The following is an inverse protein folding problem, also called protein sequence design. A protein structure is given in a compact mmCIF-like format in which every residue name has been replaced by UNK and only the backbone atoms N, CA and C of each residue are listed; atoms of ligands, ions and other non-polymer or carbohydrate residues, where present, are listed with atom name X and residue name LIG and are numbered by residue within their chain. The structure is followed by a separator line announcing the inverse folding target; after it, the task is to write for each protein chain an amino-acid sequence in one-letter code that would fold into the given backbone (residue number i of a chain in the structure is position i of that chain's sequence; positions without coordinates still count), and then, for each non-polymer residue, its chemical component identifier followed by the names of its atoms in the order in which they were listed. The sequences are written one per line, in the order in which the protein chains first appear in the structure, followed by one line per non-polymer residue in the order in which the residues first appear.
data_IF_575653570482
#
_entry.id   IF_575653570482
#
_cell.length_a   1.000
_cell.length_b   1.000
_cell.length_c   1.000
_cell.angle_alpha   90.00
_cell.angle_beta   90.00
_cell.angle_gamma   90.00
#
_symmetry.space_group_name_H-M   'P 1'
#
loop_
_entity.id
_entity.type
_entity.pdbx_description
1 polymer ?
#
# COMPACT_ATOMS: atom_id res chain seq x y z
N UNK A 1 11.74 17.41 -9.98
CA UNK A 1 10.64 16.70 -9.50
C UNK A 1 11.81 17.25 -8.31
N UNK A 2 10.83 17.64 -7.20
CA UNK A 2 11.67 17.46 -6.04
C UNK A 2 11.74 16.17 -5.60
N UNK A 3 13.14 15.81 -4.82
CA UNK A 3 13.31 14.50 -4.23
C UNK A 3 11.82 14.77 -2.74
N UNK A 4 11.12 13.80 -2.82
CA UNK A 4 10.59 13.72 -0.77
C UNK A 4 11.71 13.16 0.00
N UNK A 5 11.36 13.30 1.19
CA UNK A 5 11.99 12.76 1.97
C UNK A 5 10.99 10.78 1.61
N UNK A 6 12.57 9.93 2.11
CA UNK A 6 12.11 8.59 2.38
C UNK A 6 11.38 8.71 3.70
N UNK A 7 10.24 7.72 4.05
CA UNK A 7 9.53 7.15 4.91
C UNK A 7 10.57 6.62 6.08
N UNK A 8 10.11 6.64 7.33
CA UNK A 8 11.31 5.64 8.69
C UNK A 8 11.94 4.51 7.73
N UNK A 9 10.69 3.39 7.92
CA UNK A 9 10.47 1.82 7.18
C UNK A 9 11.60 2.05 5.86
N UNK A 10 11.66 2.95 4.98
CA UNK A 10 12.68 2.84 3.67
C UNK A 10 13.94 3.61 3.84
N UNK A 11 14.44 4.39 5.10
CA UNK A 11 15.38 4.54 5.66
C UNK A 11 16.16 3.52 6.60
N UNK A 12 15.16 2.81 7.37
CA UNK A 12 16.07 1.59 7.65
C UNK A 12 16.07 0.34 6.86
N UNK A 13 15.32 -0.16 5.70
CA UNK A 13 15.83 -0.48 4.88
C UNK A 13 17.17 -0.19 3.96
N UNK A 14 16.84 1.05 3.72
CA UNK A 14 18.67 1.27 3.20
C UNK A 14 19.77 1.11 3.80
N UNK A 15 19.36 1.52 5.13
CA UNK A 15 20.51 1.43 6.07
C UNK A 15 20.54 0.02 6.37
N UNK A 16 20.08 -0.82 6.15
CA UNK A 16 20.14 -2.90 6.82
C UNK A 16 20.56 -2.94 5.00
N UNK A 17 20.29 -2.93 4.16
CA UNK A 17 21.04 -3.58 3.21
C UNK A 17 22.42 -2.34 2.71
N UNK A 18 22.65 -1.62 3.25
CA UNK A 18 24.43 -0.92 3.34
C UNK A 18 24.93 -1.57 4.19
N UNK A 19 24.59 -1.89 5.43
CA UNK A 19 25.20 -2.88 6.35
C UNK A 19 25.23 -4.25 5.98
N UNK A 20 24.09 -4.58 5.44
CA UNK A 20 24.87 -5.98 4.71
C UNK A 20 25.41 -6.37 3.15
N UNK A 21 25.84 -4.70 2.59
CA UNK A 21 26.77 -4.70 2.22
C UNK A 21 28.29 -4.81 2.27
N UNK A 22 28.67 -3.87 3.39
CA UNK A 22 29.41 -3.93 4.44
C UNK A 22 30.26 -5.79 5.13
N UNK A 23 28.76 -5.55 5.51
CA UNK A 23 29.12 -7.84 5.93
C UNK A 23 29.64 -8.33 5.05
N UNK A 24 28.99 -8.14 3.54
CA UNK A 24 29.19 -8.87 2.65
C UNK A 24 30.74 -8.76 2.48
N UNK A 25 31.29 -7.25 2.33
CA UNK A 25 32.72 -7.43 2.19
C UNK A 25 33.64 -7.98 3.02
N UNK A 26 33.37 -7.51 4.37
CA UNK A 26 34.16 -8.40 5.18
C UNK A 26 34.36 -9.60 5.36
N UNK A 27 32.95 -10.14 5.01
CA UNK A 27 33.08 -11.55 4.83
C UNK A 27 33.67 -12.40 4.29
N UNK A 28 33.93 -11.81 2.85
CA UNK A 28 34.48 -12.15 1.01
C UNK A 28 35.98 -12.21 1.92
N UNK A 29 36.46 -10.51 2.63
CA UNK A 29 37.87 -10.71 3.05
C UNK A 29 38.27 -11.25 4.16
N UNK A 30 37.82 -11.62 4.95
CA UNK A 30 37.79 -12.81 5.84
C UNK A 30 38.50 -14.13 4.96
N UNK A 31 37.55 -14.92 4.30
CA UNK A 31 37.80 -15.83 3.15
C UNK A 31 39.14 -15.85 3.10
N UNK A 32 39.37 -14.25 2.05
CA UNK A 32 40.23 -14.50 1.28
C UNK A 32 41.87 -14.37 2.18
N UNK A 33 41.48 -13.58 3.62
CA UNK A 33 42.76 -13.96 4.58
C UNK A 33 42.77 -15.17 4.68
N UNK A 34 41.81 -16.51 5.37
CA UNK A 34 41.88 -17.63 5.63
C UNK A 34 42.43 -18.29 4.77
N UNK A 35 42.33 -17.89 3.31
CA UNK A 35 42.89 -19.14 1.60
C UNK A 35 44.26 -18.69 1.52
N UNK A 36 44.63 -17.78 1.73
CA UNK A 36 45.99 -17.07 1.70
C UNK A 36 47.20 -18.14 2.56
N UNK A 37 48.27 -17.77 1.76
CA UNK A 37 49.34 -18.87 2.21
C UNK A 37 50.22 -17.79 3.19
N UNK A 38 50.56 -18.20 4.42
CA UNK A 38 51.47 -17.06 4.94
C UNK A 38 52.44 -17.30 5.40
N UNK A 39 53.42 -16.10 5.27
CA UNK A 39 55.15 -16.45 5.24
C UNK A 39 55.19 -16.88 6.55
N UNK A 40 56.27 -17.07 6.57
CA UNK A 40 57.44 -17.58 7.92
C UNK A 40 57.09 -16.71 9.07
N UNK A 41 57.02 -15.72 9.23
CA UNK A 41 56.72 -14.57 10.19
C UNK A 41 55.33 -14.15 10.34
N UNK A 42 54.39 -14.39 9.60
CA UNK A 42 53.11 -13.67 9.47
C UNK A 42 52.33 -14.18 10.40
N UNK A 43 51.35 -13.67 10.63
CA UNK A 43 50.50 -13.88 11.88
C UNK A 43 48.95 -13.33 11.10
N UNK A 44 47.61 -14.52 10.94
CA UNK A 44 46.50 -14.55 10.26
C UNK A 44 45.84 -13.98 10.96
N UNK A 45 45.29 -12.51 10.06
CA UNK A 45 44.45 -11.64 10.73
C UNK A 45 43.41 -12.45 11.00
N UNK A 46 42.31 -12.20 12.08
CA UNK A 46 42.01 -12.94 12.71
C UNK A 46 40.06 -11.80 12.34
N UNK A 47 39.19 -12.90 12.64
CA UNK A 47 37.79 -11.77 11.90
C UNK A 47 37.65 -10.38 12.67
N UNK A 48 37.97 -10.28 14.42
CA UNK A 48 38.42 -8.53 14.83
C UNK A 48 39.05 -8.06 13.82
N UNK A 49 39.93 -8.49 13.85
CA UNK A 49 41.04 -6.97 13.00
C UNK A 49 40.58 -6.35 11.58
N UNK A 50 39.75 -8.08 11.10
CA UNK A 50 39.04 -7.86 9.65
C UNK A 50 37.74 -6.61 9.64
N UNK A 51 37.16 -7.01 10.92
CA UNK A 51 36.01 -5.70 10.95
C UNK A 51 36.85 -4.59 11.72
N UNK A 52 37.90 -4.01 12.33
CA UNK A 52 38.22 -2.70 13.01
C UNK A 52 38.86 -2.43 11.60
N UNK A 53 39.20 -3.00 10.65
CA UNK A 53 39.75 -2.43 9.01
C UNK A 53 38.58 -2.19 8.12
N UNK A 54 37.78 -2.76 8.14
CA UNK A 54 36.21 -2.39 7.04
C UNK A 54 35.38 -1.38 8.20
N UNK A 55 36.20 -1.04 9.26
CA UNK A 55 34.83 0.28 9.91
C UNK A 55 36.07 0.69 9.88
N UNK A 56 37.15 1.25 9.97
CA UNK A 56 37.90 2.10 9.48
C UNK A 56 37.60 2.85 8.04
N UNK A 57 37.82 1.59 6.59
CA UNK A 57 37.36 1.95 5.89
C UNK A 57 36.35 2.63 5.37
N UNK A 58 35.23 2.43 6.13
CA UNK A 58 33.82 3.06 6.48
C UNK A 58 33.88 4.73 6.99
N UNK A 59 34.77 3.98 7.70
CA UNK A 59 34.55 5.90 8.37
C UNK A 59 35.62 6.48 7.64
N UNK A 60 36.20 6.28 6.86
CA UNK A 60 36.81 7.36 6.20
C UNK A 60 36.55 7.49 4.38
N UNK A 61 35.35 6.42 4.14
CA UNK A 61 34.76 6.82 3.05
C UNK A 61 33.21 7.82 3.01
N UNK A 62 32.98 7.12 4.09
CA UNK A 62 31.45 8.09 4.24
C UNK A 62 31.44 8.69 5.97
N UNK A 63 32.59 9.22 6.82
CA UNK A 63 32.83 9.83 7.73
C UNK A 63 31.85 9.12 8.93
N UNK A 64 31.05 8.40 8.71
CA UNK A 64 30.13 7.74 9.71
C UNK A 64 30.92 6.21 10.21
N UNK A 65 31.14 5.92 11.20
CA UNK A 65 30.87 4.25 11.92
C UNK A 65 29.91 3.24 11.59
N UNK A 66 29.92 2.11 11.04
CA UNK A 66 28.96 0.92 10.90
C UNK A 66 29.34 -0.17 12.15
N UNK A 67 28.77 -0.36 13.13
CA UNK A 67 28.93 -1.79 13.64
C UNK A 67 28.94 -3.16 13.02
N UNK A 68 30.18 -4.09 13.17
CA UNK A 68 29.63 -4.95 12.30
C UNK A 68 30.94 -5.96 13.51
N UNK A 69 29.55 -7.15 13.94
CA UNK A 69 29.99 -8.15 14.87
C UNK A 69 30.99 -9.39 14.12
N UNK A 70 31.88 -9.49 14.98
CA UNK A 70 32.74 -10.18 14.29
C UNK A 70 32.04 -12.01 14.19
N UNK A 71 31.30 -12.53 15.32
CA UNK A 71 30.69 -13.38 14.89
C UNK A 71 29.65 -13.43 13.94
N UNK A 72 29.24 -12.37 13.28
CA UNK A 72 28.37 -12.02 11.89
C UNK A 72 28.98 -12.77 10.98
N UNK A 73 30.33 -12.10 11.07
CA UNK A 73 31.02 -12.51 9.58
C UNK A 73 31.51 -14.14 9.41
N UNK A 74 32.03 -14.54 10.95
CA UNK A 74 32.29 -15.95 10.92
C UNK A 74 31.08 -17.02 10.90
N UNK A 75 29.89 -16.31 10.90
CA UNK A 75 29.07 -17.42 10.67
C UNK A 75 28.38 -17.36 9.34
N UNK A 76 28.59 -16.28 8.65
CA UNK A 76 28.36 -16.07 7.00
C UNK A 76 29.33 -16.78 5.75
N UNK A 77 30.78 -17.03 6.58
CA UNK A 77 32.41 -17.60 6.30
C UNK A 77 31.41 -18.76 6.22
N UNK A 78 31.57 -19.70 7.22
CA UNK A 78 30.74 -20.80 7.80
C UNK A 78 29.45 -20.88 6.23
N UNK A 79 29.07 -20.40 5.72
CA UNK A 79 27.75 -20.73 4.68
C UNK A 79 26.65 -20.44 5.49
N UNK A 80 26.44 -19.55 6.33
CA UNK A 80 25.38 -19.62 7.58
C UNK A 80 24.66 -18.09 6.20
N UNK A 81 23.13 -18.47 6.56
CA UNK A 81 22.14 -17.16 5.29
C UNK A 81 21.73 -16.17 6.00
N UNK A 82 21.40 -15.50 5.24
CA UNK A 82 20.97 -14.15 5.54
C UNK A 82 20.15 -14.45 6.56
N UNK A 83 19.55 -13.09 7.27
CA UNK A 83 18.46 -13.02 7.48
C UNK A 83 17.79 -12.40 6.96
N UNK A 84 17.76 -11.31 6.07
CA UNK A 84 17.28 -10.85 4.40
C UNK A 84 16.71 -11.75 3.95
N UNK A 85 17.27 -13.30 3.20
CA UNK A 85 17.49 -13.82 2.40
C UNK A 85 16.59 -15.02 3.51
N UNK A 86 16.27 -15.50 4.37
CA UNK A 86 15.55 -16.17 5.27
C UNK A 86 14.32 -15.72 5.27
N UNK A 87 14.58 -14.63 5.72
CA UNK A 87 12.79 -13.41 5.50
C UNK A 87 11.96 -13.44 4.26
N UNK A 88 12.68 -13.36 3.33
CA UNK A 88 12.27 -13.26 1.89
C UNK A 88 12.04 -14.90 1.18
N UNK A 89 11.95 -16.00 1.56
CA UNK A 89 11.84 -16.91 1.65
C UNK A 89 10.49 -17.28 2.30
N UNK A 90 10.09 -16.74 3.40
CA UNK A 90 9.13 -16.64 3.97
C UNK A 90 7.67 -15.91 3.90
N UNK A 91 7.90 -15.37 2.20
CA UNK A 91 7.33 -13.99 1.37
C UNK A 91 6.28 -15.27 0.83
N UNK A 92 5.14 -14.65 1.35
CA UNK A 92 3.30 -15.22 0.82
C UNK A 92 3.60 -15.16 -0.63
N UNK A 93 3.98 -13.69 -1.13
CA UNK A 93 4.18 -14.15 -2.85
C UNK A 93 5.67 -14.60 -3.14
N UNK A 94 5.56 -15.15 -4.24
CA UNK A 94 6.25 -15.48 -5.17
C UNK A 94 7.08 -14.83 -5.58
N UNK A 95 8.81 -14.97 -6.10
CA UNK A 95 9.20 -14.00 -7.00
C UNK A 95 8.43 -13.84 -8.78
N UNK A 96 7.80 -14.78 -9.17
CA UNK A 96 7.18 -15.44 -10.33
C UNK A 96 5.65 -14.35 -10.31
N UNK A 97 5.33 -14.56 -8.80
CA UNK A 97 4.01 -13.55 -8.92
C UNK A 97 3.92 -12.03 -8.58
N UNK A 98 4.93 -11.47 -8.02
CA UNK A 98 5.14 -10.11 -7.92
C UNK A 98 4.92 -8.91 -8.57
N UNK A 99 5.70 -9.59 -10.15
CA UNK A 99 5.64 -8.72 -11.24
C UNK A 99 3.88 -8.88 -12.00
N UNK A 100 3.29 -10.14 -12.12
CA UNK A 100 1.83 -9.97 -12.25
C UNK A 100 1.41 -9.29 -11.65
N UNK A 101 0.78 -9.25 -10.41
CA UNK A 101 0.18 -8.48 -9.68
C UNK A 101 0.64 -6.60 -9.86
N UNK A 102 1.76 -6.49 -10.04
CA UNK A 102 1.91 -5.29 -10.11
C UNK A 102 1.52 -4.87 -11.61
N UNK A 103 2.17 -5.80 -12.98
CA UNK A 103 1.48 -5.05 -13.86
C UNK A 103 -0.27 -4.88 -14.02
N UNK A 104 -0.93 -5.92 -13.32
CA UNK A 104 -2.48 -5.67 -12.77
C UNK A 104 -2.50 -4.20 -12.50
N UNK A 105 -1.98 -4.13 -11.54
CA UNK A 105 -2.07 -2.97 -10.55
C UNK A 105 -1.89 -1.75 -11.37
N UNK A 106 -0.54 -1.80 -11.92
CA UNK A 106 -0.45 -0.41 -13.19
C UNK A 106 -1.36 -0.21 -14.03
N UNK A 107 -2.22 -1.31 -14.52
CA UNK A 107 -2.78 -1.46 -15.88
C UNK A 107 -4.38 -0.96 -15.70
N UNK A 108 -4.85 -1.46 -14.38
CA UNK A 108 -6.04 -0.93 -13.54
C UNK A 108 -6.03 0.73 -13.50
N UNK A 109 -4.93 1.11 -13.05
CA UNK A 109 -4.28 2.41 -12.59
C UNK A 109 -4.20 3.44 -14.04
N UNK A 110 -3.76 2.76 -15.21
CA UNK A 110 -3.60 3.24 -16.06
C UNK A 110 -5.11 3.56 -16.99
N UNK A 111 -6.44 2.95 -16.91
CA UNK A 111 -7.04 2.91 -17.03
C UNK A 111 -8.36 3.88 -16.18
N UNK A 112 -7.72 4.52 -15.37
CA UNK A 112 -8.07 5.41 -14.25
C UNK A 112 -8.84 4.40 -12.94
N UNK A 113 -8.66 3.09 -12.72
CA UNK A 113 -9.42 2.53 -11.85
C UNK A 113 -8.12 2.26 -10.82
N UNK A 114 -7.18 2.78 -10.00
CA UNK A 114 -6.25 2.10 -8.87
C UNK A 114 -7.05 1.28 -7.87
N UNK A 115 -6.18 0.20 -7.68
CA UNK A 115 -7.05 -0.50 -6.73
C UNK A 115 -6.82 0.15 -5.35
N UNK A 116 -7.59 -0.31 -4.72
CA UNK A 116 -7.46 0.28 -3.00
C UNK A 116 -7.27 -0.49 -2.10
N UNK A 117 -6.61 -0.60 -1.25
CA UNK A 117 -5.92 -1.81 -0.10
C UNK A 117 -6.47 -2.62 0.04
N UNK A 118 -7.81 -2.51 -0.13
CA UNK A 118 -8.86 -4.05 0.53
C UNK A 118 -8.75 -4.93 -0.90
N UNK A 119 -9.15 -4.19 -2.29
CA UNK A 119 -8.76 -4.87 -3.72
C UNK A 119 -7.58 -5.30 -4.09
N UNK A 120 -6.27 -4.93 -3.42
CA UNK A 120 -5.57 -5.28 -3.87
C UNK A 120 -4.89 -6.48 -2.83
N UNK A 121 -5.93 -6.11 -1.73
CA UNK A 121 -5.06 -7.96 -0.64
C UNK A 121 -6.08 -8.56 -1.49
N UNK A 122 -7.88 -8.44 -1.62
CA UNK A 122 -8.58 -9.69 -2.64
C UNK A 122 -7.52 -9.77 -3.96
N UNK A 123 -7.02 -9.44 -4.40
CA UNK A 123 -6.22 -10.00 -5.83
C UNK A 123 -5.10 -10.39 -5.51
N UNK A 124 -4.37 -10.43 -4.48
CA UNK A 124 -3.06 -10.86 -3.86
C UNK A 124 -3.61 -12.29 -3.24
N UNK A 125 -4.61 -12.33 -2.45
CA UNK A 125 -5.06 -13.63 -1.75
C UNK A 125 -5.84 -14.73 -3.02
N UNK A 126 -6.08 -14.20 -3.65
CA UNK A 126 -7.30 -14.64 -5.59
C UNK A 126 -5.98 -15.34 -5.77
N UNK A 127 -4.38 -15.16 -6.04
CA UNK A 127 -3.42 -15.28 -6.68
C UNK A 127 -2.91 -16.69 -5.54
N UNK A 128 -2.27 -15.90 -4.37
CA UNK A 128 -1.87 -16.79 -3.64
C UNK A 128 -2.43 -18.22 -2.88
N UNK A 129 -3.88 -17.79 -3.27
CA UNK A 129 -4.85 -19.00 -2.74
C UNK A 129 -5.21 -20.02 -4.18
N UNK A 130 -4.95 -19.55 -5.15
CA UNK A 130 -4.84 -20.66 -6.39
C UNK A 130 -4.01 -21.46 -6.40
N UNK A 131 -2.69 -21.07 -6.05
CA UNK A 131 -1.66 -21.66 -5.90
C UNK A 131 -1.42 -21.96 -4.78
N UNK A 132 -1.97 -22.08 -3.53
CA UNK A 132 -1.73 -22.68 -2.34
C UNK A 132 -2.75 -23.90 -1.57
N UNK A 133 -4.17 -23.58 -2.14
CA UNK A 133 -5.25 -24.39 -1.95
C UNK A 133 -5.85 -24.11 -0.65
N UNK A 134 -5.84 -25.30 0.08
CA UNK A 134 -6.24 -25.62 1.52
C UNK A 134 -4.88 -25.20 2.55
N UNK A 135 -3.63 -25.25 1.89
CA UNK A 135 -2.73 -24.48 3.08
C UNK A 135 -2.45 -23.25 3.12
N UNK A 136 -3.44 -22.62 2.47
CA UNK A 136 -3.59 -21.48 2.64
C UNK A 136 -4.59 -20.53 3.76
N UNK A 137 -3.40 -19.71 5.06
CA UNK A 137 -4.26 -19.51 5.94
C UNK A 137 -5.63 -19.43 5.84
N UNK A 138 -6.75 -19.15 6.81
CA UNK A 138 -7.82 -18.92 6.87
C UNK A 138 -8.32 -17.54 7.23
N UNK A 139 -7.53 -16.97 7.71
CA UNK A 139 -7.21 -15.62 8.47
C UNK A 139 -7.03 -14.97 7.51
N UNK A 140 -6.17 -15.25 5.85
CA UNK A 140 -5.82 -14.75 4.76
C UNK A 140 -4.56 -13.85 5.19
N UNK A 141 -4.01 -13.28 4.39
CA UNK A 141 -2.97 -12.29 4.70
C UNK A 141 -3.43 -11.00 5.07
N UNK A 142 -1.98 -11.10 6.63
CA UNK A 142 -2.06 -10.35 7.78
C UNK A 142 -2.18 -8.73 7.31
N UNK A 143 -2.64 -8.13 8.26
CA UNK A 143 -3.44 -6.32 8.26
C UNK A 143 -2.51 -5.87 6.86
N UNK A 144 -1.05 -5.63 7.82
CA UNK A 144 -0.35 -4.65 7.73
C UNK A 144 0.51 -5.26 5.92
N UNK A 145 -0.14 -6.47 5.49
CA UNK A 145 0.59 -7.21 4.33
C UNK A 145 0.64 -5.84 2.76
N UNK A 146 -0.34 -5.28 2.35
CA UNK A 146 -0.72 -4.37 1.73
C UNK A 146 0.26 -3.41 2.13
N UNK A 147 0.28 -2.44 2.78
CA UNK A 147 0.59 -1.60 3.11
C UNK A 147 2.83 -1.88 3.07
N UNK A 148 2.99 -2.91 3.55
CA UNK A 148 4.62 -3.50 2.99
C UNK A 148 4.13 -3.69 1.84
N UNK A 149 3.98 -4.38 1.34
CA UNK A 149 3.69 -4.57 -0.44
C UNK A 149 3.87 -3.51 -1.56
N UNK A 150 3.26 -2.59 -0.99
CA UNK A 150 3.41 -1.28 -1.29
C UNK A 150 4.88 -0.23 -1.12
N UNK A 151 5.06 -0.27 -0.07
CA UNK A 151 6.52 -0.08 0.42
C UNK A 151 7.38 -0.53 -0.26
N UNK A 152 7.09 -1.98 -0.38
CA UNK A 152 8.34 -2.84 -1.07
C UNK A 152 8.48 -2.19 -2.81
N UNK A 153 7.57 -2.14 -3.47
CA UNK A 153 7.38 -1.98 -4.50
C UNK A 153 6.91 -0.29 -4.71
N UNK A 154 7.20 0.19 -4.29
CA UNK A 154 6.72 1.94 -3.95
C UNK A 154 7.10 2.72 -4.95
N UNK A 155 8.20 2.11 -5.96
CA UNK A 155 8.83 2.69 -7.17
C UNK A 155 8.05 2.28 -8.05
N UNK A 156 7.24 1.33 -8.46
CA UNK A 156 6.54 1.13 -9.34
C UNK A 156 4.77 1.28 -9.69
N UNK A 157 4.83 1.12 -8.18
CA UNK A 157 2.79 1.77 -7.52
C UNK A 157 2.73 2.96 -7.63
N UNK A 158 3.57 3.82 -6.72
CA UNK A 158 3.28 5.18 -5.94
C UNK A 158 3.18 6.26 -6.85
N UNK A 159 3.53 6.11 -8.34
CA UNK A 159 3.38 6.66 -9.41
C UNK A 159 1.61 6.33 -10.01
N UNK A 160 1.31 5.68 -9.63
CA UNK A 160 -0.17 4.78 -10.39
C UNK A 160 -1.32 5.74 -9.14
N UNK A 161 -0.85 5.80 -8.07
CA UNK A 161 -1.84 5.71 -6.97
C UNK A 161 -1.51 7.05 -6.63
N UNK A 162 -0.67 8.54 -7.59
CA UNK A 162 -0.40 9.56 -7.03
C UNK A 162 -0.82 10.31 -8.26
N UNK A 163 -1.37 10.17 -9.10
CA UNK A 163 -1.65 10.84 -10.53
C UNK A 163 -3.48 11.03 -9.86
N UNK A 164 -3.84 11.63 -9.67
CA UNK A 164 -5.12 12.07 -8.99
C UNK A 164 -6.63 11.91 -10.01
N UNK A 165 -7.30 10.85 -9.99
CA UNK A 165 -8.21 10.79 -10.30
C UNK A 165 -8.24 12.75 -10.82
N UNK A 166 -8.44 13.33 -10.09
CA UNK A 166 -8.77 14.62 -10.19
C UNK A 166 -7.99 15.73 -11.41
N UNK A 167 -6.54 15.13 -11.46
CA UNK A 167 -5.49 16.08 -12.29
C UNK A 167 -5.96 14.85 -13.81
N UNK A 168 -6.68 13.93 -14.09
CA UNK A 168 -7.32 13.37 -15.20
C UNK A 168 -8.87 13.92 -15.74
N UNK A 169 -9.41 14.12 -14.19
CA UNK A 169 -10.98 14.67 -14.47
C UNK A 169 -10.49 16.00 -15.06
N UNK A 170 -9.75 16.84 -14.46
CA UNK A 170 -9.21 18.34 -14.38
C UNK A 170 -8.72 18.91 -15.93
N UNK A 171 -8.58 17.97 -16.59
CA UNK A 171 -7.93 17.38 -17.67
C UNK A 171 -8.54 17.14 -18.94
N UNK A 172 -9.99 16.50 -18.54
CA UNK A 172 -10.76 15.70 -19.26
C UNK A 172 -12.19 16.72 -19.48
N UNK A 173 -11.91 18.12 -18.26
CA UNK A 173 -12.84 19.26 -18.50
C UNK A 173 -12.47 19.76 -20.12
N UNK A 174 -12.95 19.52 -20.79
CA UNK A 174 -12.48 21.04 -22.25
C UNK A 174 -13.28 22.08 -21.97
N UNK A 175 -12.86 23.32 -21.98
CA UNK A 175 -13.45 24.24 -21.91
C UNK A 175 -14.98 24.60 -22.89
N UNK A 176 -14.79 24.22 -24.05
CA UNK A 176 -15.80 24.10 -24.90
C UNK A 176 -17.28 23.05 -24.57
N UNK A 177 -16.96 21.82 -24.05
CA UNK A 177 -17.90 21.30 -23.40
C UNK A 177 -18.76 21.75 -22.04
N UNK A 178 -17.70 22.27 -21.14
CA UNK A 178 -17.84 22.90 -20.28
C UNK A 178 -18.84 24.63 -20.62
N UNK A 179 -18.85 25.39 -21.42
CA UNK A 179 -19.37 26.13 -21.82
C UNK A 179 -20.72 25.68 -22.69
N UNK A 180 -20.71 24.69 -23.52
CA UNK A 180 -21.84 24.10 -23.48
C UNK A 180 -22.87 23.31 -22.78
N UNK A 181 -22.37 22.97 -21.75
CA UNK A 181 -22.78 22.43 -20.38
C UNK A 181 -23.88 23.84 -19.75
N UNK A 182 -22.80 24.85 -19.58
CA UNK A 182 -23.59 26.32 -18.73
C UNK A 182 -24.32 26.84 -19.53
N UNK A 183 -24.33 26.86 -20.75
CA UNK A 183 -25.36 27.15 -22.05
C UNK A 183 -26.50 26.66 -22.10
N UNK A 184 -26.78 25.07 -22.08
CA UNK A 184 -27.53 24.32 -21.76
C UNK A 184 -28.43 24.79 -20.70
N UNK A 185 -27.81 24.52 -19.54
CA UNK A 185 -28.65 24.92 -18.24
C UNK A 185 -29.28 26.33 -17.90
N UNK A 186 -28.52 27.29 -18.41
CA UNK A 186 -28.97 28.83 -18.44
C UNK A 186 -30.17 28.73 -19.52
N UNK A 187 -30.16 27.69 -20.55
CA UNK A 187 -31.43 27.67 -21.52
C UNK A 187 -32.74 27.02 -21.22
N UNK A 188 -32.73 25.90 -20.26
CA UNK A 188 -33.44 25.19 -19.25
C UNK A 188 -33.86 26.35 -18.38
N UNK A 189 -33.07 26.61 -17.82
CA UNK A 189 -33.21 27.18 -16.70
C UNK A 189 -34.37 28.54 -16.92
N UNK A 190 -34.08 29.23 -17.80
CA UNK A 190 -34.76 30.25 -18.94
C UNK A 190 -36.33 29.62 -19.00
N UNK A 191 -36.82 28.48 -19.33
CA UNK A 191 -37.51 28.04 -19.93
C UNK A 191 -37.39 27.78 -21.13
N UNK A 192 -36.50 28.20 -22.04
CA UNK A 192 -36.72 28.08 -23.47
C UNK A 192 -36.19 26.70 -23.73
N UNK A 193 -36.08 25.36 -23.00
CA UNK A 193 -36.25 24.06 -23.54
C UNK A 193 -37.41 22.99 -22.69
N UNK A 194 -38.00 23.80 -22.34
CA UNK A 194 -39.81 23.10 -21.91
C UNK A 194 -39.95 22.06 -22.47
N UNK A 195 -40.29 22.38 -24.07
CA UNK A 195 -40.83 21.57 -24.90
C UNK A 195 -40.44 20.21 -25.41
N UNK A 196 -39.05 20.44 -24.82
CA UNK A 196 -37.71 19.43 -25.48
C UNK A 196 -38.55 18.32 -24.17
N UNK A 197 -39.21 18.45 -22.67
CA UNK A 197 -39.74 17.56 -21.96
C UNK A 197 -41.11 17.08 -22.11
N UNK A 198 -42.04 18.10 -23.17
CA UNK A 198 -43.35 18.04 -23.54
C UNK A 198 -43.50 16.69 -24.12
N UNK A 199 -43.31 15.25 -23.35
CA UNK A 199 -43.91 14.25 -24.38
C UNK A 199 -45.03 14.52 -24.85
N UNK A 200 -45.11 14.15 -26.23
CA UNK A 200 -46.40 14.20 -27.16
C UNK A 200 -47.20 13.11 -26.35
N UNK A 201 -48.40 12.79 -25.76
CA UNK A 201 -49.04 12.00 -25.24
C UNK A 201 -49.64 11.08 -26.16
N UNK A 202 -49.61 11.62 -27.35
CA UNK A 202 -49.57 10.56 -28.97
C UNK A 202 -49.01 9.95 -29.58
N UNK A 203 -47.44 10.24 -29.05
CA UNK A 203 -45.94 9.35 -30.12
C UNK A 203 -46.36 8.02 -29.19
N UNK A 204 -47.16 7.07 -28.78
CA UNK A 204 -47.06 5.95 -28.97
C UNK A 204 -47.56 5.39 -30.72
N UNK A 205 -46.59 5.56 -31.40
CA UNK A 205 -46.74 5.15 -32.61
C UNK A 205 -46.89 3.90 -32.45
N UNK A 206 -48.31 3.06 -33.15
CA UNK A 206 -48.29 1.20 -33.24
C UNK A 206 -47.48 0.60 -33.56
N UNK A 207 -46.61 0.94 -33.94
CA UNK A 207 -45.55 0.25 -35.12
C UNK A 207 -44.66 -0.53 -34.03
N UNK A 208 -44.85 -0.98 -33.14
CA UNK A 208 -43.93 -2.03 -32.43
C UNK A 208 -45.05 -3.32 -32.37
N UNK A 209 -45.88 -4.02 -33.22
CA UNK A 209 -46.08 -4.91 -33.08
C UNK A 209 -44.73 -6.16 -32.97
N UNK A 210 -45.15 -6.84 -32.17
CA UNK A 210 -43.80 -8.15 -32.02
C UNK A 210 -43.87 -8.49 -33.74
N UNK A 211 -42.33 -8.88 -34.04
CA UNK A 211 -41.91 -9.58 -34.89
C UNK A 211 -42.66 -10.65 -35.74
N UNK A 212 -42.91 -10.57 -36.78
CA UNK A 212 -43.66 -11.73 -37.31
C UNK A 212 -43.26 -13.09 -36.83
N UNK A 213 -43.72 -13.72 -36.24
CA UNK A 213 -42.73 -15.32 -35.91
C UNK A 213 -42.62 -15.19 -34.09
N UNK A 214 -43.07 -14.43 -33.14
CA UNK A 214 -42.84 -14.14 -31.91
C UNK A 214 -44.15 -14.68 -31.17
N UNK A 215 -43.61 -16.73 -30.98
CA UNK A 215 -44.34 -17.46 -30.11
C UNK A 215 -44.22 -16.90 -28.59
N UNK A 216 -45.19 -16.69 -27.81
CA UNK A 216 -45.08 -16.22 -27.06
C UNK A 216 -44.59 -17.57 -25.72
N UNK A 217 -43.84 -17.46 -24.75
CA UNK A 217 -43.25 -18.47 -24.15
C UNK A 217 -44.35 -18.68 -22.91
N UNK A 218 -45.32 -19.37 -22.88
CA UNK A 218 -45.98 -19.68 -21.90
C UNK A 218 -44.90 -19.32 -20.37
N UNK A 219 -45.52 -18.55 -19.32
CA UNK A 219 -44.72 -18.08 -18.01
C UNK A 219 -45.12 -19.79 -17.14
N UNK A 220 -43.75 -20.19 -17.27
CA UNK A 220 -44.06 -21.19 -16.23
C UNK A 220 -44.09 -20.56 -14.92
N UNK A 221 -45.24 -21.01 -13.74
CA UNK A 221 -44.87 -20.42 -12.69
C UNK A 221 -44.41 -20.98 -11.72
N UNK A 222 -43.31 -21.13 -12.03
CA UNK A 222 -41.53 -21.48 -11.27
C UNK A 222 -40.61 -19.71 -11.90
N UNK A 223 -41.34 -19.31 -12.36
CA UNK A 223 -40.44 -17.71 -12.32
C UNK A 223 -41.12 -16.94 -11.83
N UNK A 224 -41.83 -17.12 -10.33
CA UNK A 224 -42.77 -16.08 -9.69
C UNK A 224 -42.27 -16.65 -8.07
N UNK A 225 -40.90 -16.27 -7.79
CA UNK A 225 -40.39 -15.98 -6.57
C UNK A 225 -39.18 -15.59 -6.62
N UNK A 226 -38.56 -14.66 -5.81
CA UNK A 226 -39.46 -13.34 -4.81
C UNK A 226 -38.64 -12.66 -4.36
N UNK A 227 -39.52 -11.26 -5.08
CA UNK A 227 -38.98 -9.82 -4.12
C UNK A 227 -39.92 -9.83 -3.48
N UNK A 228 -39.70 -9.83 -2.28
CA UNK A 228 -40.75 -9.48 -1.28
C UNK A 228 -40.41 -8.03 -0.56
N UNK A 229 -41.42 -7.45 -0.67
CA UNK A 229 -41.40 -6.19 -0.44
C UNK A 229 -41.54 -6.21 1.22
N UNK A 230 -40.38 -6.15 1.91
CA UNK A 230 -40.23 -5.77 3.45
C UNK A 230 -38.53 -5.01 3.86
N UNK A 231 -38.65 -4.30 3.86
CA UNK A 231 -37.60 -3.29 4.57
C UNK A 231 -37.15 -1.93 4.22
N UNK A 232 -37.54 -0.99 3.62
CA UNK A 232 -37.61 -0.11 3.40
C UNK A 232 -38.64 0.92 3.85
N UNK A 233 -38.49 1.07 5.27
CA UNK A 233 -38.67 2.50 6.03
C UNK A 233 -39.29 1.92 7.73
N UNK A 234 -38.45 2.57 8.79
CA UNK A 234 -38.88 3.12 9.54
C UNK A 234 -37.91 3.78 10.72
N UNK A 235 -38.41 5.31 10.85
CA UNK A 235 -37.41 6.21 11.20
C UNK A 235 -37.22 5.99 12.81
N UNK A 236 -36.93 6.72 13.30
CA UNK A 236 -36.71 7.21 14.54
C UNK A 236 -34.94 5.81 16.08
N UNK A 237 -34.17 6.46 15.70
CA UNK A 237 -33.77 7.80 17.06
C UNK A 237 -32.32 8.49 16.93
N UNK A 238 -32.58 9.62 16.65
CA UNK A 238 -31.57 10.56 17.03
C UNK A 238 -30.98 10.91 18.29
N UNK A 239 -30.10 10.39 18.95
CA UNK A 239 -29.71 10.60 19.97
C UNK A 239 -28.11 11.01 19.81
N UNK A 240 -28.53 12.59 19.58
CA UNK A 240 -27.26 13.32 20.18
C UNK A 240 -27.01 13.23 21.11
N UNK A 241 -25.60 13.11 20.89
CA UNK A 241 -23.84 12.98 22.00
C UNK A 241 -23.77 14.59 22.02
N UNK A 242 -24.19 15.23 22.54
CA UNK A 242 -23.67 16.73 23.30
C UNK A 242 -22.50 16.25 23.90
N UNK A 243 -21.22 16.54 24.03
CA UNK A 243 -20.12 16.66 24.64
C UNK A 243 -19.97 17.98 25.23
N UNK A 244 -20.53 18.40 26.10
CA UNK A 244 -20.68 19.75 26.98
C UNK A 244 -18.85 19.73 27.41
N UNK A 245 -18.05 20.48 27.13
CA UNK A 245 -16.90 20.98 27.38
C UNK A 245 -17.38 22.15 28.98
N UNK A 246 -17.07 21.57 30.06
CA UNK A 246 -16.89 21.93 31.32
C UNK A 246 -15.51 22.04 31.60
N UNK A 247 -15.00 23.31 31.41
CA UNK A 247 -13.77 23.83 32.14
C UNK A 247 -13.68 23.70 33.96
N UNK A 248 -12.60 23.25 34.54
CA UNK A 248 -12.82 23.33 36.15
C UNK A 248 -10.97 23.45 35.98
N UNK A 249 -10.76 24.83 36.37
CA UNK A 249 -9.78 25.08 37.12
C UNK A 249 -9.66 25.04 38.19
N UNK A 250 -8.97 24.47 38.77
CA UNK A 250 -8.02 24.46 40.14
C UNK A 250 -6.78 24.01 40.13
N UNK A 251 -5.43 25.05 40.56
CA UNK A 251 -5.05 26.10 41.65
C UNK A 251 -3.98 24.56 42.58
N UNK A 252 -2.58 25.46 42.63
CA UNK A 252 -1.52 25.35 43.23
C UNK A 252 -2.26 25.60 44.03
N UNK A 253 -1.32 25.10 45.55
CA UNK A 253 -1.04 26.32 46.51
C UNK A 253 0.80 26.19 46.83
N UNK A 254 1.42 27.41 47.27
CA UNK A 254 2.88 27.40 47.47
C UNK A 254 2.58 27.54 48.93
N UNK A 255 3.94 26.74 50.07
CA UNK A 255 4.70 26.97 50.84
C UNK A 255 4.29 26.11 52.19
N UNK A 256 5.70 26.02 52.66
CA UNK A 256 7.13 25.88 52.47
C UNK A 256 8.10 25.62 53.72
N UNK A 257 9.42 26.02 53.58
CA UNK A 257 10.56 24.51 54.29
C UNK A 257 10.67 25.54 55.41
N UNK A 258 11.99 25.39 55.84
CA UNK A 258 13.13 24.18 56.15
C UNK A 258 13.29 23.39 57.32
N UNK A 259 13.80 22.81 57.78
CA UNK A 259 14.66 21.72 59.02
C UNK A 259 15.48 20.88 59.11
N UNK A 260 16.51 20.79 58.82
CA UNK A 260 17.44 20.28 59.21
C UNK A 260 18.25 20.80 60.84
N UNK A 261 18.35 20.24 62.10
CA UNK A 261 19.74 20.10 62.72
C UNK A 261 20.90 19.00 63.15
N UNK A 262 21.89 19.33 63.32
CA UNK A 262 22.99 18.49 63.82
C UNK A 262 22.54 17.37 64.53
N UNK A 263 22.96 16.33 64.35
CA UNK A 263 24.67 15.85 65.18
C UNK A 263 25.18 14.37 64.51
#
# INVERSE_FOLDING_TARGET
MGRRAASATKKTAAARKHLDKWTARATQRYKDEQMRELGPDETRKGARKICEEIQEEHLVQYGMSISISHTTITRHAAGGEKLSDFNASKSWVLAKEEPIIISYARNLAARGFPLNHALLKECIEAVVCARLGDAFPADGLGKNFTARFLEKHSDQLRTCWASNLENKRGRAVNPATHEAWFQLLEETLAGKKDWMFDEDPNDWSEDNGPPEGFVPVPVLEENIYGMDESGFLSAGNTKTRTSVTTAITRLHPRGGPPGYPQT
#
